data_IF_747373871579
#
_entry.id   IF_747373871579
#
_cell.length_a   1.000
_cell.length_b   1.000
_cell.length_c   1.000
_cell.angle_alpha   90.00
_cell.angle_beta   90.00
_cell.angle_gamma   90.00
#
_symmetry.space_group_name_H-M   'P 1'
#
loop_
_entity.id
_entity.type
_entity.pdbx_description
1 polymer ?
#
# COMPACT_ATOMS: atom_id res chain seq x y z
N UNK A 1 9.78 -12.74 -4.07
CA UNK A 1 8.60 -11.47 -4.51
C UNK A 1 7.60 -12.49 -5.17
N UNK A 2 6.48 -11.62 -5.31
CA UNK A 2 5.23 -11.73 -5.76
C UNK A 2 5.26 -12.14 -6.72
N UNK A 3 4.02 -13.51 -7.47
CA UNK A 3 4.43 -13.77 -9.30
C UNK A 3 3.67 -12.59 -9.63
N UNK A 4 3.84 -12.32 -10.68
CA UNK A 4 2.86 -10.69 -11.72
C UNK A 4 1.44 -11.25 -11.61
N UNK A 5 1.01 -12.32 -11.62
CA UNK A 5 -0.52 -12.51 -11.40
C UNK A 5 -1.07 -12.26 -10.55
N UNK A 6 -0.23 -12.14 -9.09
CA UNK A 6 -0.68 -11.76 -7.76
C UNK A 6 -0.68 -10.16 -8.11
N UNK A 7 0.53 -10.16 -8.62
CA UNK A 7 0.99 -7.67 -8.55
C UNK A 7 -0.70 -7.56 -9.43
N UNK A 8 -0.89 -8.27 -10.75
CA UNK A 8 -1.89 -7.58 -11.71
C UNK A 8 -3.23 -7.88 -10.78
N UNK A 9 -3.31 -8.96 -10.04
CA UNK A 9 -4.93 -9.14 -9.68
C UNK A 9 -5.25 -8.30 -8.49
N UNK A 10 -3.76 -7.58 -7.50
CA UNK A 10 -3.99 -6.87 -6.23
C UNK A 10 -3.70 -5.45 -6.95
N UNK A 11 -3.29 -5.51 -8.03
CA UNK A 11 -3.29 -3.83 -8.58
C UNK A 11 -4.83 -3.73 -9.54
N UNK A 12 -5.45 -4.72 -10.17
CA UNK A 12 -6.96 -4.54 -10.12
C UNK A 12 -7.98 -4.31 -9.21
N UNK A 13 -7.41 -5.14 -8.03
CA UNK A 13 -8.50 -4.93 -7.01
C UNK A 13 -8.62 -3.52 -6.31
N UNK A 14 -7.05 -3.02 -6.55
CA UNK A 14 -6.84 -1.72 -5.41
C UNK A 14 -7.36 -0.76 -6.23
N UNK A 15 -7.16 -0.82 -7.82
CA UNK A 15 -7.50 0.46 -8.60
C UNK A 15 -9.36 0.18 -8.41
N UNK A 16 -9.93 -0.72 -8.23
CA UNK A 16 -11.35 -1.29 -8.15
C UNK A 16 -12.36 0.20 -6.80
N UNK A 17 -11.34 -0.53 -6.09
CA UNK A 17 -11.90 -0.24 -4.63
C UNK A 17 -11.23 1.17 -4.04
N UNK A 18 -9.80 1.66 -4.51
CA UNK A 18 -9.50 2.90 -3.87
C UNK A 18 -9.19 4.10 -5.47
N UNK A 19 -9.82 3.46 -6.21
CA UNK A 19 -9.24 4.27 -7.54
C UNK A 19 -7.65 4.66 -7.50
N UNK A 20 -6.77 3.64 -7.25
CA UNK A 20 -5.00 3.41 -7.05
C UNK A 20 -4.42 1.96 -7.12
N UNK A 21 -3.50 2.11 -8.24
CA UNK A 21 -2.65 0.73 -8.58
C UNK A 21 -1.90 0.65 -7.18
N UNK A 22 -1.93 -0.42 -6.46
CA UNK A 22 -1.29 -0.20 -5.51
C UNK A 22 0.62 -1.00 -5.59
N UNK A 23 0.91 -1.22 -6.63
CA UNK A 23 2.39 -1.19 -7.22
C UNK A 23 2.72 0.39 -7.44
N UNK A 24 1.85 0.89 -8.02
CA UNK A 24 2.25 2.46 -8.42
C UNK A 24 2.50 3.01 -7.27
N UNK A 25 1.50 3.07 -6.46
CA UNK A 25 1.38 3.53 -4.71
C UNK A 25 2.29 3.42 -4.21
N UNK A 26 3.11 1.94 -4.23
CA UNK A 26 4.08 1.70 -3.75
C UNK A 26 5.35 2.38 -4.12
N UNK A 27 5.21 2.46 -5.49
CA UNK A 27 6.76 2.97 -6.53
C UNK A 27 6.68 4.51 -6.18
N UNK A 28 5.20 5.03 -5.79
CA UNK A 28 5.36 6.72 -5.74
C UNK A 28 5.60 6.91 -4.46
N UNK A 29 5.69 6.11 -3.45
CA UNK A 29 5.69 6.24 -1.97
C UNK A 29 4.24 7.28 -1.38
N UNK A 30 3.65 6.60 -2.01
CA UNK A 30 1.79 6.97 -1.71
C UNK A 30 1.42 5.73 -1.20
N UNK A 31 -0.27 6.36 -0.23
CA UNK A 31 -1.25 5.06 -0.03
C UNK A 31 -2.16 5.18 -0.63
N UNK A 32 -1.98 3.74 -0.79
CA UNK A 32 -2.94 3.22 -1.99
C UNK A 32 -4.52 4.03 -1.44
N UNK A 33 -4.88 3.69 -0.07
CA UNK A 33 -6.45 4.02 0.15
C UNK A 33 -6.50 5.44 0.39
N UNK A 34 -5.86 6.55 0.59
CA UNK A 34 -5.91 7.59 1.40
C UNK A 34 -5.26 8.42 -0.30
N UNK A 35 -4.69 8.20 -0.35
CA UNK A 35 -3.27 9.16 -1.38
C UNK A 35 -2.40 10.03 -1.18
N UNK A 36 -2.26 10.03 0.16
CA UNK A 36 -1.43 10.60 1.05
C UNK A 36 0.10 10.33 0.69
N UNK A 37 1.49 11.01 0.82
CA UNK A 37 2.41 10.40 1.08
C UNK A 37 2.78 9.15 2.28
N UNK A 38 3.81 8.28 2.10
CA UNK A 38 4.22 7.57 2.80
C UNK A 38 5.72 7.67 3.05
N UNK A 39 5.60 8.17 3.68
CA UNK A 39 7.53 8.92 3.79
C UNK A 39 8.45 8.56 4.85
N UNK A 40 7.06 8.10 6.02
CA UNK A 40 7.72 7.84 7.44
C UNK A 40 6.91 6.71 8.14
N UNK A 41 7.77 5.67 8.92
CA UNK A 41 6.99 4.93 9.57
C UNK A 41 7.00 4.50 10.94
N UNK A 42 6.63 4.24 11.53
CA UNK A 42 6.81 4.32 13.23
C UNK A 42 8.08 3.12 13.60
N UNK A 43 7.88 2.03 12.97
CA UNK A 43 9.34 1.13 12.71
C UNK A 43 9.04 0.16 11.65
N UNK A 44 10.20 -0.62 11.14
CA UNK A 44 10.90 -1.47 10.45
C UNK A 44 9.44 -2.60 10.17
N UNK A 45 8.63 -2.99 11.10
CA UNK A 45 7.69 -3.81 10.56
C UNK A 45 6.48 -2.90 9.56
N UNK A 46 6.11 -1.75 10.06
CA UNK A 46 5.40 -0.91 9.24
C UNK A 46 5.67 -0.48 8.15
N UNK A 47 7.31 -0.40 8.05
CA UNK A 47 7.56 0.06 6.58
C UNK A 47 7.56 -1.31 5.61
N UNK A 48 7.73 -2.55 6.28
CA UNK A 48 7.60 -3.70 5.31
C UNK A 48 5.93 -4.09 5.26
N UNK A 49 4.86 -3.85 6.00
CA UNK A 49 3.47 -3.68 5.94
C UNK A 49 3.41 -2.38 4.88
N UNK A 50 3.33 -1.73 4.49
CA UNK A 50 3.91 -0.57 3.41
C UNK A 50 3.96 -1.51 1.68
N UNK A 51 4.77 -1.92 1.86
CA UNK A 51 5.77 -3.01 1.01
C UNK A 51 4.52 -4.24 0.79
N UNK A 52 3.60 -4.76 1.87
CA UNK A 52 2.66 -5.27 1.29
C UNK A 52 1.20 -5.26 0.98
N UNK A 53 1.04 -3.55 1.81
CA UNK A 53 -0.43 -2.96 1.56
C UNK A 53 -0.78 -2.08 0.77
N UNK A 54 0.22 -1.31 0.76
CA UNK A 54 0.69 0.19 0.18
C UNK A 54 0.00 0.61 1.12
N UNK A 55 -0.25 0.85 2.11
CA UNK A 55 -1.05 1.55 3.48
C UNK A 55 -0.12 2.53 3.92
N UNK A 56 -0.24 3.89 4.17
CA UNK A 56 0.47 4.73 4.90
C UNK A 56 0.97 4.62 6.39
N UNK A 57 1.13 4.90 7.30
CA UNK A 57 1.19 4.60 8.84
C UNK A 57 -0.15 5.27 9.27
N UNK A 58 -0.68 6.07 9.18
CA UNK A 58 -2.10 6.61 9.86
C UNK A 58 -3.13 5.35 9.55
N UNK A 59 -3.21 5.31 8.11
CA UNK A 59 -3.67 3.79 7.73
C UNK A 59 -3.52 2.60 8.05
N UNK A 60 -2.60 2.05 8.54
CA UNK A 60 -1.64 1.45 9.22
C UNK A 60 -2.72 0.99 9.99
N UNK A 61 -2.18 1.95 11.13
CA UNK A 61 -2.87 2.29 12.61
C UNK A 61 -4.48 2.01 12.87
N UNK A 62 -4.89 2.77 12.10
CA UNK A 62 -6.58 2.73 11.69
C UNK A 62 -6.93 0.70 11.29
N UNK A 63 -6.09 0.77 11.11
CA UNK A 63 -6.61 -1.12 10.31
C UNK A 63 -5.86 -2.30 11.05
N UNK A 64 -5.20 -2.16 11.62
CA UNK A 64 -4.14 -3.22 12.02
C UNK A 64 -4.20 -3.04 13.79
N UNK A 65 -4.06 -2.02 14.22
CA UNK A 65 -4.17 -1.63 15.67
C UNK A 65 -5.71 -1.39 16.46
#
# INVERSE_FOLDING_TARGET
>A
MKRPEIINALDVISQKFFGRPRKISIEDAKCVVCGREALSFKDELSAKEFDISGLCQTCQDNTFD
#
